data_IF_261299112236
#
_entry.id   IF_261299112236
#
_cell.length_a   1.000
_cell.length_b   1.000
_cell.length_c   1.000
_cell.angle_alpha   90.00
_cell.angle_beta   90.00
_cell.angle_gamma   90.00
#
_symmetry.space_group_name_H-M   'P 1'
#
loop_
_entity.id
_entity.type
_entity.pdbx_description
1 polymer ?
#
# COMPACT_ATOMS: atom_id res chain seq x y z
N UNK A 1 -3.58 10.89 -33.76
CA UNK A 1 -2.24 11.94 -33.77
C UNK A 1 -1.67 11.56 -32.29
N UNK A 2 -1.24 10.32 -31.44
CA UNK A 2 0.26 10.35 -31.22
C UNK A 2 0.46 10.79 -29.92
N UNK A 3 0.86 9.61 -29.25
CA UNK A 3 1.90 9.01 -29.34
C UNK A 3 1.23 8.12 -28.46
N UNK A 4 1.15 6.78 -29.27
CA UNK A 4 2.02 5.34 -28.92
C UNK A 4 3.16 5.23 -28.16
N UNK A 5 3.23 4.96 -27.67
CA UNK A 5 4.35 3.62 -26.74
C UNK A 5 5.59 4.80 -26.44
N UNK A 6 5.40 5.21 -25.07
CA UNK A 6 7.31 5.18 -24.14
C UNK A 6 5.93 5.51 -22.75
N UNK A 7 5.70 3.97 -22.42
CA UNK A 7 6.06 3.78 -20.91
C UNK A 7 6.52 2.16 -20.51
N UNK A 8 7.46 1.49 -20.98
CA UNK A 8 7.96 0.47 -20.90
C UNK A 8 9.15 0.09 -19.82
N UNK A 9 9.38 2.05 -19.80
CA UNK A 9 10.94 2.17 -18.77
C UNK A 9 10.58 3.21 -17.66
N UNK A 10 10.12 3.12 -16.55
CA UNK A 10 9.98 4.14 -15.96
C UNK A 10 10.54 5.45 -15.92
N UNK A 11 9.93 6.65 -16.20
CA UNK A 11 10.85 7.86 -15.65
C UNK A 11 10.13 8.09 -14.32
N UNK A 12 11.04 7.93 -13.20
CA UNK A 12 10.51 8.27 -11.45
C UNK A 12 9.64 9.47 -11.60
N UNK A 13 8.48 9.21 -11.80
CA UNK A 13 7.19 10.11 -10.61
C UNK A 13 7.84 9.85 -9.95
N UNK A 14 8.01 11.31 -8.91
CA UNK A 14 8.45 11.43 -7.62
C UNK A 14 6.70 11.40 -7.47
N UNK A 15 6.00 9.94 -7.39
CA UNK A 15 5.08 10.39 -6.85
C UNK A 15 4.94 10.57 -5.22
N UNK A 16 3.87 11.91 -4.91
CA UNK A 16 4.24 12.67 -3.86
C UNK A 16 4.03 12.14 -2.84
N UNK A 17 3.07 10.87 -3.27
CA UNK A 17 2.35 9.72 -2.16
C UNK A 17 2.27 8.20 -2.91
N UNK A 18 2.83 7.27 -1.82
CA UNK A 18 2.55 6.18 -1.99
C UNK A 18 1.64 5.67 -1.51
N UNK A 19 0.07 4.36 -2.31
CA UNK A 19 -0.80 3.85 -1.60
C UNK A 19 -0.14 2.48 -1.85
N UNK A 20 -0.47 1.57 -0.36
CA UNK A 20 -0.11 0.41 -0.57
C UNK A 20 -1.49 -0.39 0.05
N UNK A 21 -1.98 -1.16 -1.12
CA UNK A 21 -3.31 -2.30 -0.47
C UNK A 21 -2.71 -3.51 0.22
N UNK A 22 -3.29 -3.63 1.55
CA UNK A 22 -2.85 -4.83 2.42
C UNK A 22 -4.44 -5.60 3.02
N UNK A 23 -3.80 -6.39 2.79
CA UNK A 23 -5.30 -7.95 3.10
C UNK A 23 -5.15 -7.85 4.60
N UNK A 24 -6.58 -6.87 5.08
CA UNK A 24 -7.38 -6.79 6.42
C UNK A 24 -7.58 -7.94 7.43
N UNK A 25 -6.81 -8.85 7.74
CA UNK A 25 -6.81 -10.09 8.53
C UNK A 25 -5.55 -9.87 9.89
N UNK A 26 -5.19 -10.28 10.81
CA UNK A 26 -5.18 -10.52 12.04
C UNK A 26 -3.44 -11.09 11.88
N UNK A 27 -3.39 -12.21 10.75
CA UNK A 27 -1.75 -12.45 10.38
C UNK A 27 -1.31 -11.56 9.71
N UNK A 28 -1.51 -11.07 9.09
CA UNK A 28 -0.43 -9.90 8.11
C UNK A 28 -0.75 -8.57 8.63
N UNK A 29 -1.63 -8.06 9.68
CA UNK A 29 -1.36 -7.03 10.57
C UNK A 29 -0.92 -6.95 11.68
N UNK A 30 -0.11 -7.98 11.98
CA UNK A 30 0.75 -8.42 13.14
C UNK A 30 2.11 -8.14 12.07
N UNK A 31 2.40 -8.94 10.65
CA UNK A 31 3.41 -8.64 10.08
C UNK A 31 3.63 -7.06 9.79
N UNK A 32 2.46 -6.25 9.38
CA UNK A 32 3.12 -4.73 9.34
C UNK A 32 3.36 -4.64 10.48
N UNK A 33 2.72 -4.41 11.62
CA UNK A 33 3.05 -3.52 12.71
C UNK A 33 4.64 -3.95 13.05
N UNK A 34 5.44 -5.37 13.04
CA UNK A 34 6.42 -5.87 12.97
C UNK A 34 7.14 -4.98 12.10
N UNK A 35 7.03 -4.76 10.51
CA UNK A 35 7.85 -4.44 9.71
C UNK A 35 8.04 -2.78 9.75
N UNK A 36 6.68 -1.93 10.14
CA UNK A 36 6.00 -0.42 10.81
C UNK A 36 7.48 -0.22 11.80
N UNK A 37 7.51 -1.35 12.79
CA UNK A 37 8.52 -1.52 13.86
C UNK A 37 9.48 -1.30 13.42
N UNK A 38 10.46 -2.19 12.93
CA UNK A 38 11.84 -2.07 12.11
C UNK A 38 11.65 -1.16 11.33
N UNK A 39 11.13 0.08 10.64
CA UNK A 39 11.37 0.94 9.86
C UNK A 39 11.18 2.54 10.76
N UNK A 40 11.15 2.16 12.43
CA UNK A 40 11.12 3.48 13.03
C UNK A 40 9.47 3.98 12.99
N UNK A 41 8.74 3.51 12.98
CA UNK A 41 7.66 3.95 13.48
C UNK A 41 6.68 3.23 14.36
N UNK A 42 7.77 2.86 15.46
CA UNK A 42 6.95 2.46 16.59
C UNK A 42 6.24 3.49 17.67
N UNK A 43 6.79 4.69 17.60
CA UNK A 43 6.10 6.35 17.73
C UNK A 43 4.53 6.27 17.74
N UNK A 44 4.49 5.65 16.66
CA UNK A 44 2.93 6.16 16.16
C UNK A 44 1.59 4.96 16.62
N UNK A 45 1.86 4.17 17.93
CA UNK A 45 1.25 3.13 18.64
C UNK A 45 0.02 2.70 17.81
N UNK A 46 0.47 1.90 16.43
CA UNK A 46 -0.49 1.84 15.52
C UNK A 46 -0.87 0.36 16.01
N UNK A 47 -1.81 -0.21 15.94
CA UNK A 47 -2.58 -1.59 16.98
C UNK A 47 -3.30 -2.52 15.68
N UNK A 48 -3.21 -4.01 16.04
CA UNK A 48 -3.60 -4.98 14.70
C UNK A 48 -4.93 -4.65 14.33
N UNK A 49 -5.79 -3.74 15.81
CA UNK A 49 -7.42 -3.11 14.82
C UNK A 49 -7.17 -2.74 13.00
N UNK A 50 -6.55 -1.59 13.48
CA UNK A 50 -6.20 -0.65 12.72
C UNK A 50 -5.84 -1.57 11.21
N UNK A 51 -5.31 -2.54 10.87
CA UNK A 51 -4.91 -3.52 9.83
C UNK A 51 -5.35 -4.53 9.59
N UNK A 52 -6.56 -4.86 10.92
CA UNK A 52 -7.32 -6.26 10.38
C UNK A 52 -8.72 -5.95 9.92
N UNK A 53 -9.23 -4.70 9.91
CA UNK A 53 -10.51 -4.76 9.48
C UNK A 53 -10.19 -3.57 7.75
N UNK A 54 -11.10 -4.22 7.20
CA UNK A 54 -11.84 -3.27 6.20
C UNK A 54 -12.18 -2.13 6.54
N UNK A 55 -11.90 -0.95 5.31
CA UNK A 55 -12.67 0.80 5.36
C UNK A 55 -11.76 1.70 5.91
N UNK A 56 -10.20 1.23 6.25
CA UNK A 56 -9.16 1.70 6.79
C UNK A 56 -8.50 2.22 5.81
N UNK A 57 -7.79 3.44 5.95
CA UNK A 57 -6.73 4.22 5.37
C UNK A 57 -5.55 4.70 6.72
N UNK A 58 -4.38 4.17 6.23
CA UNK A 58 -3.38 5.19 7.78
C UNK A 58 -2.36 5.29 6.47
N UNK A 59 -2.19 6.93 7.27
CA UNK A 59 -1.11 7.48 6.56
C UNK A 59 -0.20 7.58 7.58
N UNK A 60 1.36 7.39 6.26
CA UNK A 60 2.00 7.45 7.38
C UNK A 60 3.29 8.78 6.87
N UNK A 61 4.10 9.04 7.80
CA UNK A 61 4.62 10.72 7.58
C UNK A 61 3.79 11.73 6.53
N UNK A 62 4.72 12.63 6.13
CA UNK A 62 4.07 13.76 5.33
C UNK A 62 4.73 14.31 4.12
N UNK A 63 4.03 14.79 3.17
CA UNK A 63 4.47 15.12 1.90
C UNK A 63 5.72 16.15 1.82
N UNK A 64 7.00 15.27 1.26
CA UNK A 64 6.76 14.80 0.28
C UNK A 64 6.92 13.59 -0.26
N UNK A 65 7.42 12.70 1.34
CA UNK A 65 7.04 11.25 1.84
C UNK A 65 6.36 10.70 2.00
N UNK A 66 4.59 10.64 2.43
CA UNK A 66 3.99 10.10 2.21
C UNK A 66 3.26 8.65 1.99
N UNK A 67 3.39 7.67 2.66
CA UNK A 67 2.63 6.22 2.67
C UNK A 67 1.04 6.28 2.73
N UNK A 68 0.23 5.87 1.98
CA UNK A 68 -1.28 5.94 2.23
C UNK A 68 -1.41 4.24 2.57
N UNK A 69 -1.38 3.64 3.34
CA UNK A 69 -1.74 1.76 3.43
C UNK A 69 -3.15 1.95 3.79
N UNK A 70 -4.24 1.08 2.78
CA UNK A 70 -5.34 0.76 2.58
C UNK A 70 -5.74 -0.78 2.89
N UNK A 71 -6.65 -0.83 3.34
CA UNK A 71 -7.10 -2.46 3.96
C UNK A 71 -8.22 -3.18 2.56
N UNK A 72 -9.09 -1.57 2.26
CA UNK A 72 -9.67 -1.79 1.41
C UNK A 72 -9.94 -0.85 0.50
N UNK A 73 -10.65 -1.65 -1.03
CA UNK A 73 -11.02 -0.82 -1.96
C UNK A 73 -12.54 -0.81 -2.53
N UNK A 74 -13.39 -0.06 -2.66
CA UNK A 74 -14.69 -0.28 -2.91
C UNK A 74 -14.99 -0.42 -4.20
N UNK A 75 -15.67 -1.83 -3.95
CA UNK A 75 -16.46 -2.49 -5.65
C UNK A 75 -14.89 -3.38 -5.40
N UNK A 76 -14.00 -3.71 -4.88
CA UNK A 76 -13.01 -4.82 -5.26
C UNK A 76 -12.68 -5.81 -3.93
N UNK A 77 -12.71 -6.76 -4.18
CA UNK A 77 -12.13 -7.74 -2.87
C UNK A 77 -10.53 -7.47 -2.75
N UNK A 78 -9.50 -8.31 -2.04
CA UNK A 78 -8.48 -7.93 -1.91
C UNK A 78 -8.06 -9.32 -2.66
N UNK A 79 -8.36 -10.32 -2.96
CA UNK A 79 -8.26 -11.82 -3.50
C UNK A 79 -8.77 -11.35 -5.13
N UNK A 80 -9.30 -10.26 -5.48
CA UNK A 80 -9.66 -10.17 -6.55
C UNK A 80 -8.41 -9.37 -7.42
N UNK A 81 -8.06 -8.72 -6.38
CA UNK A 81 -6.95 -7.49 -6.60
C UNK A 81 -5.89 -8.23 -6.79
N UNK A 82 -5.47 -9.18 -5.75
CA UNK A 82 -4.09 -9.77 -5.57
C UNK A 82 -4.16 -10.68 -6.85
N UNK A 83 -5.34 -11.50 -7.26
CA UNK A 83 -5.31 -12.34 -8.10
C UNK A 83 -5.00 -11.98 -9.97
N UNK A 84 -5.14 -10.11 -10.16
CA UNK A 84 -4.75 -9.77 -10.81
C UNK A 84 -3.69 -9.03 -11.23
N UNK A 85 -2.91 -9.24 -10.09
CA UNK A 85 -1.41 -8.68 -9.95
C UNK A 85 -0.40 -8.94 -11.44
N UNK A 86 -0.16 -8.32 -11.93
CA UNK A 86 0.94 -8.96 -12.66
C UNK A 86 2.03 -8.98 -11.79
N UNK A 87 2.85 -9.59 -12.43
CA UNK A 87 4.69 -9.89 -12.04
C UNK A 87 5.02 -9.05 -12.91
N UNK A 88 6.22 -8.01 -13.04
CA UNK A 88 7.02 -7.47 -13.59
C UNK A 88 8.18 -8.69 -13.42
N UNK A 89 7.95 -9.26 -14.79
CA UNK A 89 9.67 -9.95 -15.03
C UNK A 89 10.06 -9.35 -15.69
N UNK A 90 11.37 -9.31 -14.78
CA UNK A 90 12.75 -8.70 -14.66
C UNK A 90 13.91 -9.40 -15.26
#
# INVERSE_FOLDING_TARGET
MGAFAVAFYAVPRYTKDMDILVKPDIENAKRIIDALNELGFESLNLSINDFSKEGRIIQLGYEPVRIDIVTSIEGCSFEQVWKSKKKRAI
#
